data_IF_241781892983
#
_entry.id   IF_241781892983
#
_cell.length_a   1.000
_cell.length_b   1.000
_cell.length_c   1.000
_cell.angle_alpha   90.00
_cell.angle_beta   90.00
_cell.angle_gamma   90.00
#
_symmetry.space_group_name_H-M   'P 1'
#
loop_
_entity.id
_entity.type
_entity.pdbx_description
1 polymer ?
#
# COMPACT_ATOMS: atom_id res chain seq x y z
N UNK A 1 -10.82 -17.19 16.94
CA UNK A 1 -11.66 -16.23 17.38
C UNK A 1 -11.87 -16.44 18.99
N UNK A 2 -11.49 -14.74 19.79
CA UNK A 2 -11.44 -14.56 21.16
C UNK A 2 -12.51 -13.94 21.80
N UNK A 3 -13.46 -14.20 22.74
CA UNK A 3 -14.14 -12.84 23.19
C UNK A 3 -15.37 -13.43 22.52
N UNK A 4 -17.17 -12.55 23.28
CA UNK A 4 -18.11 -12.60 23.63
C UNK A 4 -18.67 -12.58 22.13
N UNK A 5 -17.94 -11.86 20.69
CA UNK A 5 -18.73 -11.43 20.09
C UNK A 5 -17.70 -11.42 18.64
N UNK A 6 -16.78 -12.75 18.76
CA UNK A 6 -15.69 -12.68 17.72
C UNK A 6 -15.22 -11.36 17.39
N UNK A 7 -15.24 -10.46 17.94
CA UNK A 7 -14.50 -8.71 17.28
C UNK A 7 -13.08 -9.39 17.70
N UNK A 8 -12.04 -10.20 18.19
CA UNK A 8 -11.13 -10.20 18.63
C UNK A 8 -10.78 -11.81 17.58
N UNK A 9 -9.57 -11.60 16.74
CA UNK A 9 -8.63 -12.75 16.41
C UNK A 9 -7.26 -12.63 16.61
N UNK A 10 -6.82 -13.62 16.73
CA UNK A 10 -5.35 -13.80 16.77
C UNK A 10 -5.67 -14.92 15.84
N UNK A 11 -4.05 -14.24 14.80
CA UNK A 11 -4.04 -15.64 13.91
C UNK A 11 -2.34 -15.83 14.12
N UNK A 12 -1.83 -17.00 13.66
CA UNK A 12 0.07 -17.35 13.94
C UNK A 12 0.52 -18.54 12.84
N UNK A 13 0.90 -17.80 11.78
CA UNK A 13 0.92 -18.76 11.08
C UNK A 13 2.36 -18.27 10.31
N UNK A 14 3.24 -19.61 9.39
CA UNK A 14 4.48 -19.60 8.55
C UNK A 14 4.39 -19.71 7.12
N UNK A 15 4.85 -18.68 6.74
CA UNK A 15 5.33 -18.36 5.79
C UNK A 15 6.38 -18.99 4.75
N UNK A 16 6.30 -20.05 3.93
CA UNK A 16 7.88 -20.77 3.54
C UNK A 16 7.66 -19.97 2.10
N UNK A 17 8.52 -19.19 2.10
CA UNK A 17 8.48 -18.34 0.39
C UNK A 17 10.36 -18.51 0.19
N UNK A 18 10.16 -18.78 -1.01
CA UNK A 18 11.26 -19.31 -1.82
C UNK A 18 10.73 -18.38 -3.80
N UNK A 19 12.08 -17.47 -4.00
CA UNK A 19 11.48 -17.45 -5.29
C UNK A 19 13.28 -18.23 -5.91
N UNK A 20 12.20 -18.84 -7.08
CA UNK A 20 13.39 -19.97 -8.10
C UNK A 20 13.98 -19.09 -8.86
N UNK A 21 13.11 -18.30 -9.44
CA UNK A 21 13.19 -17.42 -10.74
C UNK A 21 12.71 -16.06 -10.48
N UNK A 22 13.10 -14.95 -10.67
CA UNK A 22 11.95 -13.14 -10.58
C UNK A 22 11.35 -12.73 -11.82
N UNK A 23 12.09 -14.09 -12.76
CA UNK A 23 11.32 -12.26 -14.59
C UNK A 23 9.81 -12.42 -14.28
N UNK A 24 8.83 -13.72 -13.97
CA UNK A 24 7.49 -13.26 -13.72
C UNK A 24 6.89 -12.49 -12.82
N UNK A 25 7.44 -11.53 -11.92
CA UNK A 25 7.48 -11.27 -11.09
C UNK A 25 7.30 -9.38 -11.44
N UNK A 26 6.35 -8.73 -10.49
CA UNK A 26 6.18 -7.06 -10.91
C UNK A 26 7.55 -7.04 -9.80
N UNK A 27 8.43 -5.78 -10.27
CA UNK A 27 9.62 -5.53 -9.48
C UNK A 27 10.70 -6.36 -9.55
N UNK A 28 10.59 -7.19 -10.48
CA UNK A 28 11.58 -7.86 -10.54
C UNK A 28 13.38 -7.87 -10.81
N UNK A 29 13.45 -6.51 -11.22
CA UNK A 29 15.27 -6.48 -10.93
C UNK A 29 15.58 -6.16 -9.04
N UNK A 30 14.47 -5.61 -8.33
CA UNK A 30 14.86 -5.76 -6.94
C UNK A 30 14.45 -6.96 -6.20
N UNK A 31 13.85 -8.22 -7.11
CA UNK A 31 13.53 -9.03 -5.97
C UNK A 31 14.57 -10.12 -5.91
N UNK A 32 15.53 -10.56 -5.11
CA UNK A 32 16.79 -11.97 -5.08
C UNK A 32 15.80 -13.17 -5.43
N UNK A 33 16.91 -13.97 -5.69
CA UNK A 33 16.33 -15.34 -5.84
C UNK A 33 16.89 -15.85 -4.63
N UNK A 34 16.08 -15.55 -3.26
CA UNK A 34 16.23 -16.32 -2.40
C UNK A 34 15.46 -17.07 -1.59
N UNK A 35 15.96 -17.85 -0.08
CA UNK A 35 14.42 -18.06 0.63
C UNK A 35 14.42 -16.88 1.73
N UNK A 36 13.09 -16.27 1.48
CA UNK A 36 12.59 -15.29 2.97
C UNK A 36 11.12 -15.91 3.42
N UNK A 37 11.94 -17.54 4.93
CA UNK A 37 11.25 -17.97 5.74
C UNK A 37 10.71 -16.87 6.45
N UNK A 38 9.50 -16.53 7.60
CA UNK A 38 8.93 -15.86 7.92
C UNK A 38 7.75 -16.63 8.71
N UNK A 39 7.69 -15.95 10.55
CA UNK A 39 6.93 -16.41 11.36
C UNK A 39 6.07 -15.03 11.62
N UNK A 40 4.72 -15.37 11.26
CA UNK A 40 4.17 -13.86 11.83
C UNK A 40 2.53 -14.16 12.92
N UNK A 41 2.95 -13.39 13.46
CA UNK A 41 1.84 -12.72 14.79
C UNK A 41 0.83 -11.78 14.13
N UNK A 42 -0.70 -12.17 14.30
CA UNK A 42 -1.46 -10.75 13.80
C UNK A 42 -2.73 -10.94 15.26
N UNK A 43 -3.27 -9.79 15.65
CA UNK A 43 -3.84 -9.81 16.50
C UNK A 43 -5.01 -8.92 15.74
N UNK A 44 -6.37 -9.22 15.27
CA UNK A 44 -7.12 -8.17 14.70
C UNK A 44 -8.22 -8.09 15.87
N UNK A 45 -8.63 -6.73 15.57
CA UNK A 45 -9.65 -6.31 16.78
C UNK A 45 -10.64 -5.30 15.74
N UNK A 46 -11.93 -5.60 15.75
CA UNK A 46 -12.91 -4.81 14.99
C UNK A 46 -14.18 -4.17 16.16
N UNK A 47 -14.28 -3.08 15.81
CA UNK A 47 -14.96 -2.04 16.82
C UNK A 47 -15.79 -1.35 16.03
N UNK A 48 -17.37 -0.87 16.90
CA UNK A 48 -18.33 -0.19 15.95
C UNK A 48 -18.25 0.95 17.23
N UNK A 49 -18.68 2.45 16.63
CA UNK A 49 -19.21 3.40 17.45
C UNK A 49 -20.33 4.61 17.04
N UNK A 50 -20.64 4.77 17.45
CA UNK A 50 -22.20 5.88 17.01
C UNK A 50 -22.28 5.90 15.63
N UNK A 51 -21.32 6.36 14.55
CA UNK A 51 -21.45 7.10 13.11
C UNK A 51 -20.48 5.93 12.39
N UNK A 52 -19.99 4.95 12.98
CA UNK A 52 -19.02 4.04 12.35
C UNK A 52 -18.89 2.96 12.89
N UNK A 53 -17.65 2.20 12.03
CA UNK A 53 -17.36 1.00 12.88
C UNK A 53 -15.74 1.09 12.11
N UNK A 54 -14.74 0.41 12.56
CA UNK A 54 -13.21 0.22 12.31
C UNK A 54 -12.36 -0.98 12.53
N UNK A 55 -11.76 -1.10 12.52
CA UNK A 55 -10.51 -2.28 12.72
C UNK A 55 -9.03 -1.52 12.97
N UNK A 56 -8.38 -2.37 14.02
CA UNK A 56 -7.53 -2.36 14.13
C UNK A 56 -6.71 -3.63 14.34
N UNK A 57 -5.37 -3.42 13.56
CA UNK A 57 -4.82 -4.57 13.04
C UNK A 57 -3.06 -4.77 13.91
N UNK A 58 -2.76 -5.46 14.92
CA UNK A 58 -1.43 -5.19 14.82
C UNK A 58 -0.51 -6.45 14.45
N UNK A 59 0.06 -6.38 13.87
CA UNK A 59 1.34 -7.43 13.38
C UNK A 59 2.40 -7.78 13.52
N UNK A 60 3.20 -8.74 14.25
CA UNK A 60 4.80 -8.97 14.24
C UNK A 60 5.26 -10.31 13.42
N UNK A 61 6.34 -9.31 12.36
CA UNK A 61 6.77 -10.51 11.53
C UNK A 61 8.00 -11.00 12.19
N UNK A 62 8.86 -11.90 11.81
CA UNK A 62 10.59 -12.36 12.22
C UNK A 62 10.57 -13.07 11.09
N UNK A 63 11.85 -12.93 10.50
CA UNK A 63 12.31 -14.13 9.91
C UNK A 63 12.06 -15.64 10.68
N UNK A 64 12.26 -16.46 9.58
CA UNK A 64 12.46 -18.05 10.48
C UNK A 64 13.43 -19.02 10.25
N UNK A 65 13.15 -20.17 10.47
CA UNK A 65 14.29 -20.66 10.58
C UNK A 65 14.64 -21.31 8.89
N UNK A 66 15.96 -21.22 8.77
CA UNK A 66 15.96 -21.24 7.09
C UNK A 66 15.90 -20.17 5.88
N UNK A 67 15.74 -18.70 6.44
CA UNK A 67 15.69 -17.58 5.89
C UNK A 67 17.11 -16.92 5.50
N UNK A 68 17.33 -17.11 4.52
CA UNK A 68 18.44 -16.18 4.29
C UNK A 68 18.52 -14.91 4.63
N UNK A 69 17.27 -14.10 5.28
CA UNK A 69 17.39 -13.03 5.88
C UNK A 69 17.40 -13.01 7.44
N UNK A 70 17.92 -11.36 7.90
CA UNK A 70 17.16 -11.17 8.92
C UNK A 70 16.99 -10.06 9.33
N UNK A 71 15.86 -9.96 9.37
CA UNK A 71 14.87 -8.65 9.80
C UNK A 71 13.70 -9.38 10.60
N UNK A 72 12.70 -8.36 11.55
CA UNK A 72 12.03 -8.39 11.86
C UNK A 72 10.98 -6.96 12.21
N UNK A 73 9.75 -7.01 11.96
CA UNK A 73 9.02 -6.08 12.23
C UNK A 73 7.94 -5.91 12.93
N UNK A 74 7.16 -4.63 13.15
CA UNK A 74 5.80 -4.76 14.22
C UNK A 74 5.06 -2.90 13.34
N UNK A 75 4.11 -3.88 13.00
CA UNK A 75 3.10 -2.91 11.95
C UNK A 75 1.92 -2.93 13.14
N UNK A 76 1.66 -2.02 12.67
CA UNK A 76 0.21 -1.07 13.23
C UNK A 76 -1.10 -0.42 12.19
N UNK A 77 -1.98 -1.09 11.79
CA UNK A 77 -3.19 -0.53 11.06
C UNK A 77 -4.61 -0.31 11.61
N UNK A 78 -4.69 1.02 11.22
CA UNK A 78 -6.20 0.92 12.06
C UNK A 78 -6.73 1.65 10.72
N UNK A 79 -8.29 1.18 10.25
CA UNK A 79 -8.63 1.36 9.39
C UNK A 79 -10.19 1.77 10.01
N UNK A 80 -10.52 2.80 9.62
CA UNK A 80 -12.32 3.56 10.30
C UNK A 80 -13.04 4.25 8.79
N UNK A 81 -14.18 3.63 9.25
CA UNK A 81 -15.23 4.09 8.66
C UNK A 81 -16.07 4.87 9.24
N UNK A 82 -16.46 6.01 9.30
CA UNK A 82 -17.29 6.98 9.73
C UNK A 82 -18.24 7.44 8.15
N UNK A 83 -19.96 7.57 8.49
CA UNK A 83 -20.78 7.86 8.20
C UNK A 83 -20.97 9.41 8.84
N UNK A 84 -21.02 10.30 7.38
CA UNK A 84 -21.20 11.69 7.24
C UNK A 84 -22.28 12.34 6.60
N UNK A 85 -23.29 12.01 6.88
CA UNK A 85 -24.63 11.92 5.97
C UNK A 85 -24.44 11.21 4.84
N UNK A 86 -24.62 11.97 3.76
CA UNK A 86 -24.74 11.36 2.22
C UNK A 86 -22.86 10.99 1.92
N UNK A 87 -22.44 11.03 2.68
CA UNK A 87 -20.56 10.92 2.15
C UNK A 87 -20.02 9.83 3.47
N UNK A 88 -19.50 9.23 2.98
CA UNK A 88 -18.83 8.11 3.91
C UNK A 88 -16.99 8.45 4.03
N UNK A 89 -16.83 9.13 4.90
CA UNK A 89 -15.37 9.03 5.15
C UNK A 89 -14.52 7.82 5.84
N UNK A 90 -13.29 7.12 5.05
CA UNK A 90 -12.81 6.78 5.51
C UNK A 90 -11.19 7.08 5.86
N UNK A 91 -10.82 6.22 6.83
CA UNK A 91 -9.40 6.70 7.27
C UNK A 91 -8.29 5.87 7.59
N UNK A 92 -7.52 5.82 7.39
CA UNK A 92 -6.19 4.62 7.30
C UNK A 92 -5.50 5.48 7.90
N UNK A 93 -4.61 4.86 9.14
CA UNK A 93 -3.48 5.01 9.73
C UNK A 93 -2.54 3.51 9.71
N UNK A 94 -1.16 3.62 9.29
CA UNK A 94 -0.50 3.01 9.12
C UNK A 94 0.54 3.20 10.39
N UNK A 95 1.38 2.55 10.93
CA UNK A 95 3.12 2.45 11.16
C UNK A 95 3.43 1.13 11.43
N UNK A 96 4.99 1.06 10.96
CA UNK A 96 5.47 0.11 11.26
C UNK A 96 7.41 0.49 11.54
N UNK A 97 7.64 -0.56 12.43
CA UNK A 97 8.82 -0.24 13.10
C UNK A 97 9.70 -2.13 12.34
N UNK A 98 10.45 -1.65 11.82
CA UNK A 98 11.39 -2.77 11.56
C UNK A 98 12.88 -2.99 11.78
N UNK A 99 13.58 -3.69 12.11
CA UNK A 99 14.80 -4.02 12.12
C UNK A 99 15.17 -4.82 11.56
N UNK A 100 16.82 -5.07 11.86
CA UNK A 100 17.55 -6.51 11.17
C UNK A 100 18.46 -6.03 10.36
N UNK A 101 19.35 -6.66 10.35
CA UNK A 101 20.85 -6.27 9.09
C UNK A 101 20.61 -6.52 8.31
N UNK A 102 19.92 -7.38 7.16
CA UNK A 102 19.08 -7.71 5.94
C UNK A 102 18.03 -8.08 5.67
N UNK A 103 17.32 -6.79 5.60
CA UNK A 103 15.74 -6.59 5.18
C UNK A 103 15.31 -6.85 3.28
N UNK A 104 14.67 -8.26 2.98
CA UNK A 104 14.32 -8.37 1.95
C UNK A 104 13.79 -7.18 1.22
N UNK A 105 13.82 -6.87 0.04
CA UNK A 105 13.13 -5.95 -0.81
C UNK A 105 11.51 -6.21 -0.88
N UNK A 106 11.74 -8.02 -1.40
CA UNK A 106 10.25 -8.33 -1.31
C UNK A 106 9.45 -8.45 0.15
N UNK A 107 10.17 -8.00 1.24
CA UNK A 107 9.42 -7.66 2.48
C UNK A 107 9.01 -6.48 3.48
N UNK A 108 10.14 -5.38 2.46
CA UNK A 108 10.47 -3.47 2.86
C UNK A 108 9.12 -3.11 2.82
N UNK A 109 9.18 -1.91 3.39
CA UNK A 109 8.39 -1.17 3.79
C UNK A 109 8.29 0.04 2.41
N UNK A 110 7.17 -0.26 1.16
CA UNK A 110 7.52 0.77 0.22
C UNK A 110 6.50 2.03 0.50
N UNK A 111 6.84 3.27 -0.20
CA UNK A 111 6.18 4.13 -0.01
C UNK A 111 4.77 4.42 -0.51
N UNK A 112 4.92 3.79 -1.86
CA UNK A 112 3.43 4.15 -2.27
C UNK A 112 3.21 2.85 -2.87
N UNK A 113 2.72 2.13 -2.01
CA UNK A 113 1.49 0.41 -2.33
C UNK A 113 2.37 -0.49 -1.54
N UNK A 114 1.74 -1.55 -1.88
CA UNK A 114 2.16 -3.04 -1.52
C UNK A 114 3.36 -3.29 -2.01
N UNK A 115 4.23 -4.26 -1.01
CA UNK A 115 5.89 -4.77 -1.49
C UNK A 115 5.28 -6.22 -2.06
N UNK A 116 6.03 -6.71 -2.68
CA UNK A 116 6.16 -7.92 -2.99
C UNK A 116 4.99 -9.07 -2.87
N UNK A 117 5.52 -9.49 -1.44
CA UNK A 117 4.55 -10.37 -1.14
C UNK A 117 3.30 -10.20 -0.72
N UNK A 118 2.96 -8.74 -0.75
CA UNK A 118 1.26 -8.89 -0.66
C UNK A 118 1.12 -8.58 -2.37
N UNK A 119 1.20 -7.93 -3.13
CA UNK A 119 1.53 -8.55 -4.20
C UNK A 119 0.97 -9.81 -4.97
N UNK A 120 1.84 -10.62 -4.12
CA UNK A 120 1.82 -12.32 -4.78
C UNK A 120 0.69 -12.64 -4.46
N UNK A 121 -0.08 -12.16 -3.24
CA UNK A 121 -1.40 -12.91 -2.38
C UNK A 121 -2.45 -12.35 -3.36
N UNK A 122 -2.30 -11.50 -4.78
CA UNK A 122 -3.26 -11.07 -5.13
C UNK A 122 -3.25 -11.53 -6.75
N UNK A 123 -4.41 -11.85 -7.29
CA UNK A 123 -4.69 -12.65 -8.28
C UNK A 123 -4.17 -12.07 -9.85
N UNK A 124 -4.03 -10.82 -9.46
CA UNK A 124 -3.77 -10.29 -10.44
C UNK A 124 -2.56 -9.42 -10.41
N UNK A 125 -1.90 -9.49 -9.95
CA UNK A 125 -0.49 -9.31 -9.84
C UNK A 125 0.81 -9.71 -9.20
N UNK A 126 0.14 -11.47 -8.66
CA UNK A 126 1.26 -12.31 -8.59
C UNK A 126 2.02 -12.68 -9.87
N UNK A 127 1.87 -12.00 -10.89
CA UNK A 127 2.22 -12.20 -12.28
C UNK A 127 2.69 -11.14 -13.09
N UNK A 128 3.56 -10.69 -13.91
CA UNK A 128 3.41 -9.56 -15.02
C UNK A 128 2.49 -10.32 -15.88
N UNK A 129 1.88 -9.18 -16.81
CA UNK A 129 1.12 -9.14 -18.17
C UNK A 129 0.01 -8.34 -17.83
N UNK A 130 -0.66 -8.31 -17.09
CA UNK A 130 -2.02 -7.45 -16.65
C UNK A 130 -1.22 -5.73 -17.14
N UNK A 131 -0.31 -5.35 -16.38
CA UNK A 131 0.27 -4.04 -16.73
C UNK A 131 1.11 -3.51 -17.28
N UNK A 132 1.63 -2.61 -18.00
CA UNK A 132 2.64 -2.43 -18.65
C UNK A 132 4.38 -2.10 -17.61
N UNK A 133 5.64 -3.42 -18.48
CA UNK A 133 6.82 -3.48 -17.69
C UNK A 133 6.87 -2.00 -16.95
N UNK A 134 6.89 -0.94 -17.79
CA UNK A 134 7.39 0.75 -17.41
C UNK A 134 6.73 1.14 -16.29
N UNK A 135 5.24 0.53 -15.92
CA UNK A 135 4.54 0.86 -15.33
C UNK A 135 5.00 0.60 -13.68
N UNK A 136 5.91 -0.56 -13.55
CA UNK A 136 6.16 -1.57 -12.44
C UNK A 136 7.25 -1.48 -12.56
N UNK A 137 8.23 -0.64 -12.39
CA UNK A 137 9.45 0.15 -12.03
C UNK A 137 9.52 1.30 -11.03
N UNK A 138 10.75 1.61 -10.87
CA UNK A 138 10.88 2.93 -10.25
C UNK A 138 11.90 3.62 -11.06
N UNK A 139 11.29 5.27 -10.79
CA UNK A 139 12.29 6.31 -11.60
C UNK A 139 12.38 7.25 -11.06
N UNK A 140 12.76 8.31 -11.83
CA UNK A 140 12.61 9.66 -11.38
C UNK A 140 11.92 10.45 -11.49
N UNK A 141 10.58 9.96 -11.82
CA UNK A 141 9.47 10.58 -11.88
C UNK A 141 8.11 9.70 -11.52
N UNK A 142 6.93 9.59 -11.21
CA UNK A 142 5.47 8.88 -10.66
C UNK A 142 5.19 8.49 -12.03
N UNK A 143 5.16 7.40 -11.72
CA UNK A 143 4.28 5.70 -12.36
C UNK A 143 2.72 5.71 -12.48
N UNK A 144 2.03 4.60 -13.27
CA UNK A 144 0.86 4.78 -13.45
C UNK A 144 0.30 3.40 -12.61
N UNK A 145 1.03 2.38 -11.99
CA UNK A 145 0.77 1.31 -11.34
C UNK A 145 0.74 1.55 -9.75
N UNK A 146 -0.62 0.93 -9.11
CA UNK A 146 -0.62 0.82 -7.63
C UNK A 146 -1.30 -0.05 -7.36
N UNK A 147 -1.35 -0.31 -5.79
CA UNK A 147 -1.95 -1.51 -4.95
C UNK A 147 -1.70 -0.92 -3.55
N UNK A 148 -2.84 -1.67 -2.91
CA UNK A 148 -3.23 -0.94 -1.30
C UNK A 148 -2.02 -1.60 -0.87
N UNK A 149 -1.33 -1.40 -0.02
CA UNK A 149 -0.12 -1.34 0.70
C UNK A 149 0.79 -0.72 1.12
N UNK A 150 1.73 -1.06 2.01
CA UNK A 150 2.81 -0.25 3.17
C UNK A 150 2.24 0.78 3.16
N UNK A 151 2.84 2.19 3.11
CA UNK A 151 2.58 3.54 3.02
C UNK A 151 1.10 3.91 2.83
N UNK A 152 1.20 3.15 1.35
CA UNK A 152 -0.34 3.92 0.40
C UNK A 152 -0.34 5.57 0.03
N UNK A 153 0.84 5.75 0.10
CA UNK A 153 1.53 7.37 -0.40
C UNK A 153 0.89 7.04 -1.90
N UNK A 154 -0.44 7.25 -2.52
CA UNK A 154 -0.54 6.78 -3.96
C UNK A 154 -0.09 7.40 -5.18
N UNK A 155 -0.06 8.96 -4.42
CA UNK A 155 0.82 10.25 -5.86
C UNK A 155 2.32 10.04 -5.80
N UNK A 156 3.08 9.06 -4.89
CA UNK A 156 4.58 8.91 -5.22
C UNK A 156 4.36 7.36 -5.91
N UNK A 157 3.79 6.71 -6.57
CA UNK A 157 3.99 5.58 -6.92
C UNK A 157 5.02 5.63 -8.46
N UNK A 158 5.51 4.59 -8.41
CA UNK A 158 6.91 4.35 -8.59
C UNK A 158 7.86 5.26 -9.13
N UNK A 159 8.01 6.47 -7.89
CA UNK A 159 9.12 7.48 -7.59
C UNK A 159 10.33 6.80 -7.02
N UNK A 160 11.30 7.35 -6.82
CA UNK A 160 12.20 6.57 -6.10
C UNK A 160 12.83 7.64 -5.13
N UNK A 161 11.94 8.85 -4.71
CA UNK A 161 11.95 10.16 -3.86
C UNK A 161 13.00 10.01 -3.08
N UNK A 162 13.76 11.17 -4.20
CA UNK A 162 14.98 11.90 -3.27
C UNK A 162 14.85 12.34 -2.46
N UNK A 163 15.55 12.56 -1.19
CA UNK A 163 15.60 12.56 -0.07
C UNK A 163 17.18 13.19 0.64
N UNK A 164 17.54 14.69 0.78
CA UNK A 164 18.35 15.34 1.17
C UNK A 164 18.12 14.82 2.51
N UNK A 165 19.62 14.41 3.38
CA UNK A 165 20.33 14.01 4.12
C UNK A 165 20.36 15.19 5.05
N UNK A 166 20.79 15.44 6.65
CA UNK A 166 22.05 15.99 7.15
C UNK A 166 23.02 16.23 7.30
N UNK A 167 23.46 15.10 6.56
CA UNK A 167 25.13 15.00 6.12
C UNK A 167 24.74 15.55 4.57
N UNK A 168 24.27 15.96 3.64
CA UNK A 168 24.07 17.08 2.41
C UNK A 168 24.06 15.81 0.89
N UNK A 169 23.87 14.82 1.58
CA UNK A 169 23.49 13.47 0.59
C UNK A 169 22.49 12.98 0.15
N UNK A 170 22.28 12.21 -0.96
CA UNK A 170 21.01 12.28 -1.36
C UNK A 170 20.70 11.05 -1.29
N UNK A 171 19.54 10.61 -0.53
CA UNK A 171 18.54 9.22 -0.26
C UNK A 171 17.65 9.48 -1.09
N UNK A 172 17.53 7.88 -1.40
CA UNK A 172 15.87 7.20 -2.25
C UNK A 172 15.29 6.52 -0.95
N UNK A 173 14.01 7.34 -0.58
CA UNK A 173 13.43 6.60 0.22
C UNK A 173 11.76 6.45 -0.14
N UNK A 174 11.55 5.54 -1.51
CA UNK A 174 11.14 4.57 -1.50
C UNK A 174 10.52 2.88 -1.35
N UNK A 175 11.89 3.15 -0.38
CA UNK A 175 11.34 1.84 0.21
C UNK A 175 12.53 1.95 2.22
N UNK A 176 11.96 1.49 3.04
CA UNK A 176 12.59 1.44 4.19
C UNK A 176 12.31 0.00 4.64
N UNK A 177 12.92 0.00 6.38
CA UNK A 177 12.29 -0.77 7.78
C UNK A 177 11.10 -0.35 8.18
N UNK A 178 11.32 0.89 8.34
CA UNK A 178 10.13 1.87 9.24
C UNK A 178 9.74 3.17 8.82
N UNK A 179 8.13 3.15 8.84
CA UNK A 179 7.51 4.15 8.63
C UNK A 179 6.26 4.50 9.47
N UNK A 180 5.34 5.95 8.84
CA UNK A 180 4.19 5.97 9.53
C UNK A 180 3.56 6.83 8.19
N UNK A 181 2.44 6.56 8.03
CA UNK A 181 1.43 7.33 7.09
C UNK A 181 -0.20 7.40 7.45
N UNK A 182 -0.55 8.25 6.92
CA UNK A 182 -2.35 8.25 7.19
C UNK A 182 -2.93 8.93 5.62
N UNK A 183 -3.96 8.25 5.31
CA UNK A 183 -4.45 8.30 4.28
C UNK A 183 -6.27 8.71 4.78
N UNK A 184 -6.96 9.51 3.88
CA UNK A 184 -8.26 9.60 3.61
C UNK A 184 -9.01 9.30 2.72
N UNK A 185 -9.90 8.93 2.34
CA UNK A 185 -10.82 8.86 1.18
C UNK A 185 -12.63 9.22 1.88
N UNK A 186 -12.94 10.52 1.01
CA UNK A 186 -13.90 10.60 1.46
C UNK A 186 -14.62 10.66 -0.02
N UNK A 187 -15.89 9.40 0.47
CA UNK A 187 -17.50 8.80 -0.46
C UNK A 187 -17.94 9.48 -0.74
N UNK A 188 -18.69 9.86 -1.97
CA UNK A 188 -19.96 10.57 -2.32
C UNK A 188 -20.64 10.09 -3.56
N UNK A 189 -20.62 8.87 -3.51
CA UNK A 189 -21.13 7.76 -3.95
C UNK A 189 -22.48 8.06 -3.82
N UNK A 190 -23.34 7.85 -2.62
CA UNK A 190 -24.68 8.57 -2.61
C UNK A 190 -25.33 9.49 -2.75
N UNK A 191 -24.32 10.29 -3.38
CA UNK A 191 -24.55 12.10 -4.24
C UNK A 191 -24.53 11.93 -5.94
N UNK A 192 -23.90 10.88 -6.14
CA UNK A 192 -23.95 10.33 -7.45
C UNK A 192 -24.44 9.22 -7.94
N UNK A 193 -26.31 9.60 -8.35
CA UNK A 193 -27.05 8.44 -8.53
C UNK A 193 -26.67 7.75 -10.02
N UNK A 194 -25.68 6.88 -10.22
CA UNK A 194 -25.61 6.23 -11.06
C UNK A 194 -24.78 4.85 -11.05
N UNK A 195 -25.61 3.80 -11.24
CA UNK A 195 -25.09 2.79 -11.94
C UNK A 195 -24.37 2.91 -13.45
N UNK A 196 -23.38 2.80 -13.73
CA UNK A 196 -23.04 3.08 -15.46
C UNK A 196 -23.95 2.30 -15.93
N UNK A 197 -23.96 0.95 -15.51
CA UNK A 197 -24.32 -0.55 -16.34
C UNK A 197 -24.54 -1.18 -15.12
N UNK A 198 -26.01 -1.86 -15.27
CA UNK A 198 -26.79 -2.94 -14.16
C UNK A 198 -25.46 -3.54 -13.41
N UNK A 199 -24.52 -3.92 -13.86
CA UNK A 199 -23.54 -4.54 -13.64
C UNK A 199 -22.01 -4.27 -12.96
N UNK A 200 -22.20 -2.79 -13.03
CA UNK A 200 -20.82 -1.86 -12.95
C UNK A 200 -21.15 -1.09 -11.96
N UNK A 201 -20.59 -1.09 -10.15
CA UNK A 201 -20.70 0.15 -9.73
C UNK A 201 -19.53 1.11 -9.82
N UNK A 202 -19.82 2.35 -9.50
CA UNK A 202 -19.33 3.54 -9.77
C UNK A 202 -18.82 4.26 -8.25
N UNK A 203 -17.98 4.08 -7.51
CA UNK A 203 -18.08 5.13 -6.32
C UNK A 203 -16.95 6.23 -6.02
N UNK A 204 -17.54 7.39 -6.42
CA UNK A 204 -16.37 8.72 -6.85
C UNK A 204 -15.81 8.92 -4.97
N UNK A 205 -14.48 9.27 -5.04
CA UNK A 205 -14.25 9.84 -3.53
C UNK A 205 -12.89 11.15 -3.70
N UNK A 206 -12.93 11.56 -3.61
CA UNK A 206 -11.61 12.69 -2.44
C UNK A 206 -10.85 11.93 -2.12
N UNK A 207 -9.52 11.98 -2.42
CA UNK A 207 -8.21 11.49 -1.36
C UNK A 207 -7.55 12.51 -0.76
N UNK A 208 -6.43 11.91 0.08
CA UNK A 208 -5.83 12.60 0.41
C UNK A 208 -4.70 11.94 1.80
N UNK A 209 -3.46 11.58 1.16
CA UNK A 209 -2.55 10.50 1.70
C UNK A 209 -1.35 11.16 2.36
N UNK A 210 -0.97 11.56 3.39
CA UNK A 210 0.67 11.93 3.94
C UNK A 210 1.50 10.35 4.39
N UNK A 211 2.84 10.68 3.96
CA UNK A 211 3.68 9.77 4.42
C UNK A 211 4.87 10.10 5.04
N UNK A 212 5.42 9.07 6.12
CA UNK A 212 7.35 9.47 6.05
C UNK A 212 7.80 8.32 6.46
N UNK A 213 8.94 7.89 5.43
CA UNK A 213 9.78 6.55 6.06
C UNK A 213 11.08 6.96 6.56
N UNK A 214 11.44 6.03 7.07
CA UNK A 214 12.84 5.92 7.81
C UNK A 214 14.06 5.66 7.03
N UNK A 215 15.26 6.65 6.80
CA UNK A 215 16.01 6.19 6.02
C UNK A 215 17.53 6.37 6.79
N UNK A 216 18.71 5.55 6.39
CA UNK A 216 20.10 5.61 7.31
C UNK A 216 20.47 6.53 6.54
N UNK A 217 21.01 7.41 7.19
CA UNK A 217 22.58 7.52 6.75
C UNK A 217 23.84 7.07 6.45
N UNK A 218 25.15 7.83 6.14
CA UNK A 218 26.46 7.09 5.96
C UNK A 218 26.64 6.63 7.56
N UNK A 219 26.61 7.71 8.62
CA UNK A 219 26.80 7.40 10.11
C UNK A 219 26.36 6.51 10.90
N UNK A 220 25.36 5.49 10.22
CA UNK A 220 24.72 4.78 10.63
C UNK A 220 23.27 5.24 11.60
N UNK A 221 22.74 6.40 11.47
CA UNK A 221 21.39 7.33 12.50
C UNK A 221 20.55 7.12 11.25
N UNK A 222 19.53 6.88 12.12
CA UNK A 222 17.85 6.67 11.14
C UNK A 222 17.68 8.11 11.59
N UNK A 223 16.86 8.51 10.31
CA UNK A 223 15.90 9.64 10.54
C UNK A 223 14.80 9.31 9.81
N UNK A 224 13.46 10.17 9.95
CA UNK A 224 12.25 10.01 9.19
C UNK A 224 12.68 11.11 8.07
N UNK A 225 12.23 10.81 6.94
CA UNK A 225 12.40 11.26 5.45
C UNK A 225 11.14 12.66 5.94
N UNK A 226 11.52 13.81 5.03
CA UNK A 226 10.70 14.71 5.38
C UNK A 226 8.90 14.14 4.58
N UNK A 227 7.92 14.39 5.44
CA UNK A 227 7.08 14.33 4.90
C UNK A 227 6.22 14.24 3.79
N UNK A 228 5.93 13.34 2.91
CA UNK A 228 5.34 13.50 1.40
C UNK A 228 4.10 13.56 1.33
N UNK A 229 3.03 14.49 0.83
CA UNK A 229 1.78 14.30 0.57
C UNK A 229 1.18 14.55 -0.74
N UNK A 230 -0.42 14.02 -1.08
CA UNK A 230 -0.75 14.03 -1.82
C UNK A 230 -2.13 13.86 -1.70
N UNK A 231 -2.95 14.66 -2.74
CA UNK A 231 -4.66 14.84 -2.54
C UNK A 231 -5.04 15.24 -3.95
N UNK A 232 -5.79 14.50 -4.51
CA UNK A 232 -6.74 14.12 -5.88
C UNK A 232 -8.00 13.77 -5.74
N UNK A 233 -8.92 13.50 -6.91
CA UNK A 233 -9.83 12.56 -7.37
C UNK A 233 -10.10 11.14 -7.44
N UNK A 234 -10.64 9.89 -7.06
CA UNK A 234 -10.53 9.04 -7.61
C UNK A 234 -12.14 8.39 -7.84
N UNK A 235 -12.08 7.03 -8.64
CA UNK A 235 -13.30 6.77 -8.73
C UNK A 235 -12.93 4.87 -9.01
N UNK A 236 -13.50 4.49 -7.88
CA UNK A 236 -13.45 2.62 -8.05
C UNK A 236 -14.25 2.05 -9.18
N UNK A 237 -14.32 1.47 -9.53
CA UNK A 237 -15.33 0.43 -10.58
C UNK A 237 -15.61 -0.92 -10.42
N UNK A 238 -16.65 -1.11 -9.50
CA UNK A 238 -16.68 -2.66 -9.07
C UNK A 238 -17.52 -3.13 -10.17
N UNK A 239 -16.55 -4.18 -10.58
CA UNK A 239 -17.80 -5.31 -11.83
C UNK A 239 -18.34 -6.63 -10.72
N UNK A 240 -19.36 -6.96 -10.81
CA UNK A 240 -20.11 -7.82 -10.00
C UNK A 240 -20.64 -8.99 -11.21
N UNK A 241 -20.88 -9.43 -12.10
CA UNK A 241 -21.41 -10.10 -12.97
C UNK A 241 -20.48 -10.69 -13.94
N UNK A 242 -19.97 -11.66 -14.12
CA UNK A 242 -19.23 -12.51 -15.19
C UNK A 242 -19.86 -13.24 -16.07
N UNK A 243 -21.15 -13.74 -15.41
CA UNK A 243 -22.08 -14.74 -16.70
C UNK A 243 -21.65 -15.94 -16.23
N UNK A 244 -21.70 -16.97 -16.71
CA UNK A 244 -21.81 -18.27 -16.39
C UNK A 244 -20.21 -18.28 -15.49
N UNK A 245 -19.58 -17.60 -15.89
CA UNK A 245 -18.39 -17.39 -14.83
C UNK A 245 -18.53 -16.93 -13.28
N UNK A 246 -19.95 -17.49 -12.65
CA UNK A 246 -20.17 -16.69 -11.83
C UNK A 246 -19.35 -17.02 -9.91
N UNK A 247 -18.73 -18.53 -10.30
CA UNK A 247 -17.23 -18.24 -9.30
C UNK A 247 -16.23 -17.16 -9.01
N UNK A 248 -16.34 -16.25 -9.63
CA UNK A 248 -14.72 -14.82 -9.81
C UNK A 248 -15.36 -13.94 -8.96
N UNK A 249 -14.64 -13.56 -8.38
CA UNK A 249 -14.93 -12.84 -7.18
C UNK A 249 -14.59 -11.35 -8.07
N UNK A 250 -15.62 -10.40 -7.54
CA UNK A 250 -15.62 -9.44 -8.08
C UNK A 250 -14.61 -8.22 -7.92
N UNK A 251 -14.38 -7.97 -9.48
CA UNK A 251 -12.76 -7.42 -9.36
C UNK A 251 -13.05 -5.69 -8.80
N UNK A 252 -12.40 -4.65 -8.72
CA UNK A 252 -12.32 -3.43 -8.69
C UNK A 252 -11.80 -2.72 -9.51
N UNK A 253 -11.88 -1.95 -10.01
CA UNK A 253 -10.36 -1.24 -10.62
C UNK A 253 -10.71 0.16 -10.03
N UNK A 254 -9.29 1.11 -10.10
CA UNK A 254 -9.24 2.55 -9.42
C UNK A 254 -8.90 3.00 -9.95
N UNK A 255 -8.84 4.34 -10.81
CA UNK A 255 -8.80 5.42 -11.40
C UNK A 255 -8.78 6.52 -10.92
N UNK A 256 -7.37 6.71 -10.23
CA UNK A 256 -6.81 8.04 -8.91
C UNK A 256 -6.17 9.31 -10.07
N UNK A 257 -6.64 10.53 -9.35
CA UNK A 257 -6.02 11.28 -10.09
C UNK A 257 -5.41 12.37 -9.29
N UNK A 258 -3.94 12.03 -8.74
CA UNK A 258 -3.37 12.58 -7.94
C UNK A 258 -2.82 14.42 -8.40
N UNK A 259 -3.84 15.23 -8.52
CA UNK A 259 -3.26 16.52 -8.53
C UNK A 259 -2.50 17.39 -7.69
N UNK A 260 -2.37 16.96 -6.48
CA UNK A 260 -1.16 17.76 -5.86
C UNK A 260 -0.39 16.91 -4.98
N UNK A 261 1.08 17.06 -5.26
CA UNK A 261 2.18 17.03 -4.62
C UNK A 261 2.64 17.83 -4.17
N UNK A 262 2.84 17.71 -2.48
CA UNK A 262 3.82 18.99 -2.02
C UNK A 262 4.87 19.09 -1.88
N UNK A 263 5.91 17.71 -3.08
CA UNK A 263 7.29 17.65 -3.07
C UNK A 263 7.28 16.61 -4.22
N UNK A 264 7.21 17.58 -5.51
CA UNK A 264 7.01 16.77 -6.42
C UNK A 264 8.51 16.25 -7.09
N UNK A 265 8.79 15.36 -8.09
CA UNK A 265 9.95 14.58 -8.78
C UNK A 265 10.84 15.98 -9.06
N UNK A 266 11.83 15.86 -8.97
CA UNK A 266 12.75 16.97 -9.97
C UNK A 266 12.80 17.33 -11.14
N UNK A 267 12.42 16.12 -12.05
CA UNK A 267 12.24 16.45 -13.53
C UNK A 267 10.38 17.27 -13.54
N UNK A 268 9.98 17.73 -11.99
CA UNK A 268 8.50 17.94 -12.56
C UNK A 268 8.65 18.92 -11.49
N UNK A 269 8.27 20.43 -11.74
CA UNK A 269 8.22 21.25 -10.72
C UNK A 269 7.32 22.22 -10.16
N UNK A 270 6.35 21.44 -11.31
CA UNK A 270 4.75 21.89 -10.40
C UNK A 270 4.02 20.85 -9.48
N UNK A 271 4.00 21.57 -8.51
CA UNK A 271 2.69 20.97 -7.23
C UNK A 271 1.63 20.74 -7.86
N UNK A 272 0.98 20.97 -8.96
CA UNK A 272 -0.36 21.07 -9.13
C UNK A 272 -0.36 20.30 -10.86
N UNK A 273 -0.22 18.76 -11.06
CA UNK A 273 -0.41 18.39 -12.74
C UNK A 273 -1.40 17.57 -12.64
N UNK A 274 -1.67 16.97 -14.16
CA UNK A 274 -2.46 16.35 -14.46
C UNK A 274 -1.62 14.65 -14.38
N UNK A 275 -1.58 14.31 -12.88
CA UNK A 275 -1.27 12.69 -13.29
C UNK A 275 -2.50 11.54 -12.99
N UNK A 276 -2.19 10.32 -13.20
CA UNK A 276 -3.58 9.51 -13.56
C UNK A 276 -2.52 7.50 -12.64
N UNK A 277 -3.09 7.05 -11.79
CA UNK A 277 -2.83 5.92 -10.86
C UNK A 277 -3.78 5.32 -11.29
N UNK A 278 -3.72 4.09 -11.88
CA UNK A 278 -4.03 2.97 -12.20
C UNK A 278 -4.12 1.68 -10.74
N UNK A 279 -4.71 1.41 -10.12
CA UNK A 279 -5.40 0.52 -8.94
C UNK A 279 -6.04 -0.87 -9.00
N UNK A 280 -5.73 -1.69 -8.47
CA UNK A 280 -6.33 -3.00 -8.22
C UNK A 280 -7.07 -3.17 -6.50
N UNK A 281 -8.11 -3.70 -6.85
CA UNK A 281 -8.87 -3.41 -5.66
C UNK A 281 -9.14 -1.83 -5.05
N UNK A 282 -9.53 -1.94 -3.56
CA UNK A 282 -9.44 -0.39 -2.54
C UNK A 282 -8.13 -0.38 -2.33
N UNK A 283 -7.97 1.13 -1.81
CA UNK A 283 -6.37 1.62 -1.46
C UNK A 283 -6.14 0.70 0.20
N UNK A 284 -7.56 0.48 0.61
CA UNK A 284 -7.75 0.21 2.17
C UNK A 284 -8.85 0.08 2.39
#
# INVERSE_FOLDING_TARGET
>A
FIGRNNRNKISVFFNDYQILKNYYLLYEEYVEEAKNNSVHIQYDHRYDYVKGYGNVKVGFRSNDILSDYDFSAVNLEMINTTALGKLDLKTRFFAQWGDGTDIPFESSLLFAGANQEELLESKFTYARGLFPDEWTTFGTTTSHFHIGGGLNVRGYSGYLIAQEGRDGEIYQVYTGSSGSSISMELEFDRLVRRQLISFIKMDPYLFADAGSIVYEEINGKNYFSDIRMDAGIGSAFTWSWWGPLETVKPLTVRIDFPFFLNRPPYEETDYIKFRYVVGINRAF
#
